data_IF_372502102831
#
_entry.id   IF_372502102831
#
_cell.length_a   1.000
_cell.length_b   1.000
_cell.length_c   1.000
_cell.angle_alpha   90.00
_cell.angle_beta   90.00
_cell.angle_gamma   90.00
#
_symmetry.space_group_name_H-M   'P 1'
#
loop_
_entity.id
_entity.type
_entity.pdbx_description
1 polymer ?
#
# COMPACT_ATOMS: atom_id res chain seq x y z
N UNK A 1 -33.30 -24.65 38.77
CA UNK A 1 -32.90 -24.84 37.05
C UNK A 1 -32.10 -23.74 36.30
N UNK A 2 -31.27 -24.09 35.99
CA UNK A 2 -30.56 -22.98 35.52
C UNK A 2 -30.11 -23.28 33.61
N UNK A 3 -30.50 -22.81 32.52
CA UNK A 3 -30.32 -23.33 31.49
C UNK A 3 -28.76 -23.27 31.24
N UNK A 4 -28.65 -24.31 30.63
CA UNK A 4 -27.29 -24.59 29.93
C UNK A 4 -27.25 -23.99 28.37
N UNK A 5 -25.99 -23.32 28.16
CA UNK A 5 -25.83 -22.58 26.84
C UNK A 5 -24.78 -23.99 26.48
N UNK A 6 -25.31 -24.47 24.86
CA UNK A 6 -24.28 -25.06 24.10
C UNK A 6 -24.01 -23.90 22.74
N UNK A 7 -22.31 -24.25 23.16
CA UNK A 7 -21.25 -23.29 22.30
C UNK A 7 -21.74 -24.34 21.39
N UNK A 8 -22.11 -24.11 19.93
CA UNK A 8 -21.41 -24.93 18.68
C UNK A 8 -20.46 -23.92 18.21
N UNK A 9 -19.21 -24.56 18.30
CA UNK A 9 -17.94 -24.26 17.46
C UNK A 9 -18.38 -25.18 15.63
N UNK A 10 -18.01 -23.57 14.79
CA UNK A 10 -18.32 -24.49 13.80
C UNK A 10 -17.10 -24.23 13.51
N UNK A 11 -16.19 -25.54 12.48
CA UNK A 11 -15.28 -25.51 11.95
C UNK A 11 -15.59 -24.95 10.61
N UNK A 12 -14.67 -24.05 10.30
CA UNK A 12 -14.64 -23.96 8.78
C UNK A 12 -13.38 -24.16 8.27
N UNK A 13 -13.91 -25.02 7.24
CA UNK A 13 -12.48 -25.98 6.46
C UNK A 13 -12.28 -25.11 5.63
N UNK A 14 -11.10 -24.32 5.36
CA UNK A 14 -10.99 -24.13 3.92
C UNK A 14 -10.64 -25.07 2.69
N UNK A 15 -11.33 -24.99 2.19
CA UNK A 15 -11.30 -25.41 0.91
C UNK A 15 -10.71 -24.82 -0.25
N UNK A 16 -9.22 -24.89 -0.87
CA UNK A 16 -8.59 -24.28 -1.81
C UNK A 16 -8.95 -24.70 -2.66
N UNK A 17 -9.78 -24.33 -3.70
CA UNK A 17 -9.70 -24.38 -5.35
C UNK A 17 -9.66 -23.73 -6.17
N UNK A 18 -8.64 -23.66 -7.17
CA UNK A 18 -8.49 -22.44 -7.76
C UNK A 18 -9.41 -22.61 -9.36
N UNK A 19 -9.83 -21.63 -10.04
CA UNK A 19 -10.84 -21.64 -10.57
C UNK A 19 -11.06 -20.05 -11.71
N UNK A 20 -11.28 -20.22 -12.44
CA UNK A 20 -11.26 -18.53 -13.11
C UNK A 20 -12.33 -18.07 -13.07
N UNK A 21 -12.17 -16.64 -13.62
CA UNK A 21 -13.32 -15.48 -13.60
C UNK A 21 -14.53 -16.27 -14.12
N UNK A 22 -15.60 -15.66 -13.13
CA UNK A 22 -16.84 -15.59 -13.43
C UNK A 22 -17.98 -14.79 -12.45
N UNK A 23 -18.54 -14.18 -12.37
CA UNK A 23 -19.69 -13.47 -11.03
C UNK A 23 -19.54 -14.23 -10.25
N UNK A 24 -18.77 -14.22 -9.05
CA UNK A 24 -19.27 -14.51 -7.51
C UNK A 24 -20.98 -14.02 -7.53
N UNK A 25 -21.90 -15.38 -6.93
CA UNK A 25 -22.79 -15.03 -6.39
C UNK A 25 -23.32 -14.02 -5.37
N UNK A 26 -23.52 -13.15 -4.82
CA UNK A 26 -23.53 -12.03 -4.26
C UNK A 26 -23.94 -12.25 -3.14
N UNK A 27 -23.63 -12.84 -2.21
CA UNK A 27 -23.05 -13.44 -0.63
C UNK A 27 -22.72 -12.49 0.12
N UNK A 28 -23.17 -12.29 1.26
CA UNK A 28 -22.44 -11.13 2.39
C UNK A 28 -21.01 -10.84 2.10
N UNK A 29 -20.78 -10.06 2.55
CA UNK A 29 -19.33 -9.66 2.67
C UNK A 29 -18.78 -9.98 3.75
N UNK A 30 -17.95 -10.55 3.48
CA UNK A 30 -16.61 -11.37 4.54
C UNK A 30 -16.37 -10.20 5.87
N UNK A 31 -16.68 -9.62 7.00
CA UNK A 31 -16.26 -9.21 7.61
C UNK A 31 -15.04 -9.26 8.28
N UNK A 32 -14.01 -8.49 7.93
CA UNK A 32 -12.62 -8.68 8.12
C UNK A 32 -12.72 -8.27 9.80
N UNK A 33 -12.24 -9.14 10.59
CA UNK A 33 -12.40 -9.20 12.29
C UNK A 33 -11.01 -9.16 12.78
N UNK A 34 -10.99 -8.29 14.10
CA UNK A 34 -9.77 -8.56 14.77
C UNK A 34 -9.57 -9.35 15.93
N UNK A 35 -8.38 -10.02 16.13
CA UNK A 35 -8.18 -11.61 16.43
C UNK A 35 -7.18 -10.79 17.71
N UNK A 36 -7.26 -9.61 17.99
CA UNK A 36 -6.19 -8.74 18.96
C UNK A 36 -5.02 -8.46 18.43
N UNK A 37 -3.98 -8.00 19.36
CA UNK A 37 -2.99 -6.87 19.23
C UNK A 37 -1.66 -8.56 19.30
N UNK A 38 -0.41 -8.47 18.01
CA UNK A 38 -0.01 -9.32 17.95
C UNK A 38 1.64 -9.29 17.39
N UNK A 39 2.32 -9.54 17.43
CA UNK A 39 3.78 -9.01 17.35
C UNK A 39 3.71 -8.45 15.96
N UNK A 40 3.16 -9.10 14.92
CA UNK A 40 3.20 -8.14 13.14
C UNK A 40 2.61 -7.02 13.60
N UNK A 41 1.48 -6.89 14.35
CA UNK A 41 0.40 -5.27 14.70
C UNK A 41 1.01 -4.64 15.34
N UNK A 42 2.00 -4.83 16.36
CA UNK A 42 2.88 -4.32 17.24
C UNK A 42 4.10 -3.60 16.52
N UNK A 43 4.73 -4.49 15.67
CA UNK A 43 5.63 -3.85 14.88
C UNK A 43 5.61 -3.15 13.99
N UNK A 44 4.11 -3.20 13.10
CA UNK A 44 3.89 -2.32 12.32
C UNK A 44 3.42 -0.70 12.56
N UNK A 45 3.04 -0.61 13.97
CA UNK A 45 2.82 0.52 14.56
C UNK A 45 4.48 1.12 14.89
N UNK A 46 5.03 0.59 15.66
CA UNK A 46 6.10 1.41 15.61
C UNK A 46 7.31 1.41 14.60
N UNK A 47 6.94 1.10 13.12
CA UNK A 47 8.24 0.89 12.23
C UNK A 47 7.21 2.05 11.83
N UNK A 48 6.09 2.42 11.64
CA UNK A 48 5.41 3.16 10.84
C UNK A 48 5.55 4.82 11.47
N UNK A 49 5.70 4.72 12.46
CA UNK A 49 5.38 5.84 13.50
C UNK A 49 7.59 6.37 13.78
N UNK A 50 8.33 5.76 13.45
CA UNK A 50 9.56 5.80 13.68
C UNK A 50 10.62 5.70 12.28
N UNK A 51 9.93 5.70 10.99
CA UNK A 51 10.49 5.43 9.90
C UNK A 51 10.18 6.46 9.11
N UNK A 52 9.15 7.37 9.83
CA UNK A 52 8.79 8.34 9.15
C UNK A 52 7.97 8.79 7.84
N UNK A 53 8.40 9.79 7.24
CA UNK A 53 7.81 10.27 6.13
C UNK A 53 9.13 10.56 4.60
N UNK A 54 9.77 9.66 5.25
CA UNK A 54 11.15 10.02 4.15
C UNK A 54 10.52 8.78 2.71
N UNK A 55 11.07 9.52 1.64
CA UNK A 55 10.79 8.65 0.14
C UNK A 55 10.80 7.11 1.01
N UNK A 56 12.13 6.90 1.34
CA UNK A 56 12.80 5.32 0.93
C UNK A 56 11.45 4.69 2.56
N UNK A 57 10.62 5.42 3.02
CA UNK A 57 9.81 4.95 4.31
C UNK A 57 9.07 3.32 3.54
N UNK A 58 8.46 3.43 2.69
CA UNK A 58 7.64 2.44 1.55
C UNK A 58 8.32 1.00 1.60
N UNK A 59 9.53 1.58 1.44
CA UNK A 59 10.72 0.48 1.19
C UNK A 59 11.04 -0.19 2.78
N UNK A 60 11.23 0.75 4.05
CA UNK A 60 11.77 0.30 5.13
C UNK A 60 10.32 -0.70 5.79
N UNK A 61 9.35 0.13 5.57
CA UNK A 61 8.06 -1.28 6.14
C UNK A 61 7.86 -2.76 5.10
N UNK A 62 8.07 -2.18 4.04
CA UNK A 62 8.18 -3.44 3.28
C UNK A 62 9.51 -4.63 4.07
N UNK A 63 10.67 -3.72 4.00
CA UNK A 63 11.62 -5.00 4.29
C UNK A 63 11.32 -5.02 5.89
N UNK A 64 10.56 -4.61 6.75
CA UNK A 64 10.07 -4.81 8.11
C UNK A 64 9.11 -5.84 7.77
N UNK A 65 8.47 -6.29 7.35
CA UNK A 65 7.03 -7.17 7.20
C UNK A 65 7.96 -8.13 6.52
N UNK A 66 8.46 -7.85 5.43
CA UNK A 66 9.37 -9.19 4.57
C UNK A 66 10.05 -10.13 5.92
N UNK A 67 11.00 -9.44 7.02
CA UNK A 67 11.75 -10.05 7.67
C UNK A 67 11.31 -11.02 8.84
N UNK A 68 9.99 -10.01 9.07
CA UNK A 68 8.62 -10.66 10.28
C UNK A 68 8.02 -12.29 9.34
N UNK A 69 7.75 -11.61 8.14
CA UNK A 69 7.29 -13.18 7.35
C UNK A 69 8.08 -14.11 7.43
N UNK A 70 9.29 -13.99 6.59
CA UNK A 70 10.65 -14.89 6.25
C UNK A 70 11.07 -16.33 7.61
N UNK A 71 11.43 -15.06 8.92
CA UNK A 71 11.04 -15.23 10.23
C UNK A 71 10.27 -16.30 11.01
N UNK A 72 8.67 -15.74 10.85
CA UNK A 72 7.49 -16.96 10.66
C UNK A 72 7.25 -17.82 10.31
N UNK A 73 7.67 -17.39 8.67
CA UNK A 73 7.13 -18.82 8.22
C UNK A 73 8.15 -20.10 8.01
N UNK A 74 9.36 -19.47 8.07
CA UNK A 74 10.66 -20.64 8.37
C UNK A 74 10.34 -21.89 9.69
N UNK A 75 10.09 -21.50 10.77
CA UNK A 75 9.20 -21.98 11.56
C UNK A 75 7.69 -22.61 11.36
N UNK A 76 6.77 -22.18 10.77
CA UNK A 76 5.64 -22.71 10.22
C UNK A 76 5.54 -23.83 9.34
N UNK A 77 6.22 -23.36 8.48
CA UNK A 77 6.90 -24.35 7.08
C UNK A 77 5.41 -24.37 6.42
N UNK A 78 4.72 -23.19 6.13
CA UNK A 78 3.40 -23.58 5.03
C UNK A 78 3.59 -22.96 4.13
N UNK A 79 4.08 -21.68 4.20
CA UNK A 79 4.33 -20.95 2.63
C UNK A 79 5.90 -21.27 2.52
N UNK A 80 6.18 -20.57 1.36
CA UNK A 80 7.59 -20.06 0.67
C UNK A 80 8.47 -18.83 1.37
N UNK A 81 9.41 -19.08 2.47
CA UNK A 81 10.04 -17.97 2.86
C UNK A 81 10.42 -16.50 1.39
N UNK A 82 10.47 -15.26 1.49
CA UNK A 82 10.75 -13.84 0.13
C UNK A 82 11.64 -14.55 -0.31
N UNK A 83 13.03 -14.19 0.81
CA UNK A 83 14.38 -14.40 0.40
C UNK A 83 15.22 -15.13 1.45
N UNK A 84 14.74 -15.43 2.77
CA UNK A 84 16.03 -15.60 3.28
C UNK A 84 15.59 -16.66 4.29
N UNK A 85 16.33 -17.85 4.57
CA UNK A 85 16.27 -18.93 5.17
C UNK A 85 17.16 -19.15 5.89
N UNK A 86 16.98 -19.23 7.40
CA UNK A 86 17.69 -18.79 8.37
C UNK A 86 18.57 -20.46 8.72
N UNK A 87 19.80 -20.34 9.55
CA UNK A 87 20.71 -21.91 9.57
C UNK A 87 20.06 -22.55 10.65
N UNK A 88 19.47 -21.64 11.42
CA UNK A 88 19.13 -22.01 13.04
C UNK A 88 18.10 -23.44 12.66
N UNK A 89 18.28 -24.44 13.14
CA UNK A 89 17.33 -25.11 13.00
C UNK A 89 15.53 -25.22 13.37
N UNK A 90 14.42 -25.71 12.61
CA UNK A 90 13.30 -24.63 12.82
C UNK A 90 12.57 -26.20 13.75
N UNK A 91 12.99 -27.40 13.44
CA UNK A 91 12.33 -28.67 14.21
C UNK A 91 12.03 -28.29 15.55
N UNK A 92 10.37 -28.81 15.72
CA UNK A 92 10.05 -28.95 17.02
C UNK A 92 9.72 -27.24 17.47
N UNK A 93 10.19 -26.47 16.70
CA UNK A 93 9.19 -25.08 17.20
C UNK A 93 7.54 -24.48 16.61
N UNK A 94 7.38 -23.95 17.67
CA UNK A 94 5.64 -23.45 18.14
C UNK A 94 5.73 -21.90 17.68
N UNK A 95 4.85 -21.94 18.69
CA UNK A 95 3.55 -20.43 18.93
C UNK A 95 4.92 -19.28 19.20
N UNK A 96 5.81 -20.20 20.19
CA UNK A 96 7.04 -18.82 21.54
C UNK A 96 7.81 -18.34 20.49
N UNK A 97 8.34 -19.60 19.61
CA UNK A 97 9.39 -19.72 18.65
C UNK A 97 8.98 -18.49 17.54
N UNK A 98 7.93 -18.35 16.91
CA UNK A 98 7.61 -17.76 15.90
C UNK A 98 7.00 -16.16 16.51
N UNK A 99 6.68 -16.10 17.76
CA UNK A 99 6.62 -14.33 18.19
C UNK A 99 8.02 -14.12 18.47
N UNK A 100 9.05 -14.64 19.26
CA UNK A 100 9.85 -14.29 19.65
C UNK A 100 10.77 -13.90 18.08
N UNK A 101 10.83 -14.92 16.85
CA UNK A 101 11.43 -14.68 15.30
C UNK A 101 10.73 -13.09 15.12
N UNK A 102 9.84 -13.32 15.24
CA UNK A 102 9.16 -12.23 14.94
C UNK A 102 9.50 -10.62 14.99
N UNK A 103 9.52 -10.39 16.68
CA UNK A 103 9.89 -9.47 17.52
C UNK A 103 11.58 -8.88 17.11
N UNK A 104 12.13 -9.92 17.20
CA UNK A 104 13.73 -9.87 16.89
C UNK A 104 13.97 -9.06 15.53
N UNK A 105 13.38 -9.76 14.70
CA UNK A 105 13.55 -9.68 13.15
C UNK A 105 12.67 -8.19 12.60
N UNK A 106 11.79 -7.78 13.33
CA UNK A 106 11.43 -6.34 13.73
C UNK A 106 12.64 -5.63 13.99
N UNK A 107 12.82 -5.66 14.92
CA UNK A 107 13.51 -4.90 15.78
C UNK A 107 15.34 -4.59 15.49
N UNK A 108 15.40 -5.96 14.98
CA UNK A 108 17.11 -5.47 14.41
C UNK A 108 16.88 -4.45 12.69
N UNK A 109 16.04 -5.19 12.06
CA UNK A 109 15.81 -4.09 10.50
C UNK A 109 15.11 -3.03 11.26
N UNK A 110 14.59 -2.21 11.84
CA UNK A 110 14.31 -1.25 12.45
C UNK A 110 15.31 -0.44 13.14
N UNK A 111 16.34 -1.16 13.62
CA UNK A 111 17.59 -0.37 14.30
C UNK A 111 18.29 0.20 12.94
N UNK A 112 18.63 -0.99 12.09
CA UNK A 112 19.61 -1.09 10.38
C UNK A 112 19.37 0.21 9.68
N UNK A 113 17.56 0.22 9.27
CA UNK A 113 16.88 1.34 8.40
C UNK A 113 16.87 2.58 8.78
N UNK A 114 16.22 2.73 10.38
CA UNK A 114 15.74 3.67 10.78
C UNK A 114 15.87 3.91 12.23
N UNK A 115 17.64 4.05 12.55
CA UNK A 115 18.12 4.20 13.90
C UNK A 115 17.91 5.12 14.73
N UNK A 116 17.03 6.54 14.66
CA UNK A 116 16.39 7.66 15.27
C UNK A 116 15.20 7.06 16.16
N UNK A 117 14.72 5.56 15.77
CA UNK A 117 13.89 4.92 16.85
C UNK A 117 14.13 4.39 17.69
N UNK A 118 15.71 4.25 18.00
CA UNK A 118 16.49 3.72 18.88
C UNK A 118 15.38 3.04 20.25
N UNK A 119 15.12 4.32 21.09
CA UNK A 119 14.19 3.79 22.32
C UNK A 119 13.39 3.12 22.32
N UNK A 120 12.36 3.56 21.58
CA UNK A 120 11.16 2.27 21.53
C UNK A 120 11.26 1.62 21.12
N UNK A 121 12.54 1.08 19.96
CA UNK A 121 12.80 -0.39 19.91
C UNK A 121 12.86 -1.15 20.89
N UNK A 122 13.82 -0.49 21.66
CA UNK A 122 14.55 -1.02 22.51
C UNK A 122 13.47 -1.77 23.46
N UNK A 123 12.60 -0.54 24.13
CA UNK A 123 11.87 -0.84 25.28
C UNK A 123 10.68 -1.55 24.44
N UNK A 124 10.18 -2.18 23.07
CA UNK A 124 9.45 -2.90 22.66
C UNK A 124 9.73 -4.32 22.62
N UNK A 125 11.34 -4.16 22.24
CA UNK A 125 11.87 -5.62 22.26
C UNK A 125 11.67 -6.02 23.21
N UNK A 126 12.27 -5.50 24.52
CA UNK A 126 12.44 -5.94 25.45
C UNK A 126 11.40 -6.29 26.65
N UNK A 127 10.08 -5.87 26.16
CA UNK A 127 9.00 -5.77 26.46
C UNK A 127 8.34 -7.27 26.09
N UNK A 128 8.28 -6.78 24.47
CA UNK A 128 7.66 -8.48 23.94
C UNK A 128 8.37 -9.57 24.27
N UNK A 129 9.59 -9.71 24.19
CA UNK A 129 10.51 -11.22 24.32
C UNK A 129 9.99 -11.43 26.69
N UNK A 130 9.95 -10.32 26.96
CA UNK A 130 9.81 -10.98 28.46
C UNK A 130 8.57 -11.24 28.96
N UNK A 131 7.48 -10.88 27.55
CA UNK A 131 6.20 -11.33 27.65
C UNK A 131 5.40 -13.05 27.25
N UNK A 132 7.22 -13.32 26.54
CA UNK A 132 7.20 -14.96 26.20
C UNK A 132 7.81 -15.74 27.43
N UNK A 133 7.33 -17.24 27.55
CA UNK A 133 7.07 -18.31 28.56
C UNK A 133 9.16 -18.18 27.71
N UNK A 134 10.10 -18.48 28.88
CA UNK A 134 11.56 -18.32 28.64
C UNK A 134 11.87 -20.10 28.23
N UNK A 135 12.97 -20.54 27.53
CA UNK A 135 12.86 -21.68 27.07
C UNK A 135 13.82 -21.85 25.50
N UNK A 136 13.76 -23.53 24.92
CA UNK A 136 14.88 -23.51 23.75
C UNK A 136 13.60 -22.97 22.84
N UNK A 137 12.04 -22.78 22.32
CA UNK A 137 11.48 -21.79 21.73
C UNK A 137 12.32 -20.72 21.23
N UNK A 138 12.20 -19.69 22.55
CA UNK A 138 12.49 -18.35 22.44
C UNK A 138 13.99 -18.20 22.05
N UNK A 139 14.75 -18.32 22.94
CA UNK A 139 16.17 -18.78 22.49
C UNK A 139 16.47 -19.18 20.95
N UNK A 140 16.10 -20.19 20.45
CA UNK A 140 16.10 -20.32 18.94
C UNK A 140 15.28 -19.63 17.94
N UNK A 141 13.85 -18.78 18.67
CA UNK A 141 13.07 -17.91 17.85
C UNK A 141 13.71 -16.73 17.75
N UNK A 142 14.53 -16.19 18.87
CA UNK A 142 15.30 -15.27 18.78
C UNK A 142 16.53 -15.53 17.83
N UNK A 143 17.18 -16.47 17.98
CA UNK A 143 18.43 -16.61 16.84
C UNK A 143 17.72 -16.74 15.48
N UNK A 144 16.74 -17.35 15.12
CA UNK A 144 16.26 -17.43 14.14
C UNK A 144 15.76 -15.71 13.16
N UNK A 145 15.18 -15.08 14.00
CA UNK A 145 14.93 -13.73 13.81
C UNK A 145 16.01 -12.56 13.77
N UNK A 146 17.74 -13.12 14.31
CA UNK A 146 18.45 -12.26 13.91
C UNK A 146 18.87 -12.90 12.90
N UNK A 147 19.65 -13.66 12.50
CA UNK A 147 19.62 -13.98 11.00
C UNK A 147 18.70 -13.64 9.92
N UNK A 148 17.30 -14.10 9.95
CA UNK A 148 17.12 -13.09 9.08
C UNK A 148 16.60 -11.89 8.62
N UNK A 149 17.17 -10.94 9.63
CA UNK A 149 17.52 -9.70 9.68
C UNK A 149 18.52 -9.26 9.18
N UNK A 150 19.65 -9.69 10.02
CA UNK A 150 20.83 -9.44 8.91
C UNK A 150 21.06 -9.87 7.44
N UNK A 151 20.48 -10.77 7.23
CA UNK A 151 20.35 -11.57 5.82
C UNK A 151 19.02 -10.29 4.75
N UNK A 152 18.19 -10.17 5.81
CA UNK A 152 16.95 -9.02 5.06
C UNK A 152 18.14 -7.61 4.62
N UNK A 153 18.61 -6.88 6.23
CA UNK A 153 19.56 -6.41 5.90
C UNK A 153 20.75 -6.11 4.84
N UNK A 154 21.32 -7.07 4.78
CA UNK A 154 22.63 -7.39 3.27
C UNK A 154 22.07 -7.10 2.15
N UNK A 155 20.72 -8.14 1.75
CA UNK A 155 20.01 -8.19 0.68
C UNK A 155 19.82 -6.35 0.32
N UNK A 156 19.10 -6.02 1.29
CA UNK A 156 18.85 -4.56 1.04
C UNK A 156 19.56 -3.37 0.87
N UNK A 157 21.08 -3.77 1.32
CA UNK A 157 22.20 -2.69 1.66
C UNK A 157 22.57 -1.90 0.18
N UNK A 158 22.06 -2.22 -0.84
CA UNK A 158 22.37 -1.59 -2.00
C UNK A 158 21.07 -1.61 -2.90
N UNK A 159 20.24 -1.06 -2.25
CA UNK A 159 18.88 -1.20 -2.80
C UNK A 159 18.93 0.37 -3.84
N UNK A 160 19.73 1.25 -3.64
CA UNK A 160 19.28 2.45 -4.89
C UNK A 160 18.68 3.52 -3.68
N UNK A 161 19.00 3.70 -2.40
CA UNK A 161 18.37 4.76 -1.73
C UNK A 161 19.07 5.80 -1.51
N UNK A 162 20.02 5.52 -2.02
CA UNK A 162 20.73 6.87 -1.52
C UNK A 162 21.76 7.21 -2.91
N UNK A 163 21.10 6.79 -4.07
CA UNK A 163 21.44 7.41 -5.31
C UNK A 163 21.24 9.03 -5.49
N UNK A 164 22.36 9.73 -5.87
CA UNK A 164 22.44 11.15 -6.40
C UNK A 164 21.30 11.25 -7.52
N UNK A 165 20.55 12.11 -6.89
CA UNK A 165 19.53 12.69 -8.21
C UNK A 165 19.88 13.49 -9.17
N UNK A 166 20.00 13.42 -10.37
CA UNK A 166 19.96 14.86 -11.27
C UNK A 166 19.25 16.07 -10.88
N UNK A 167 19.34 17.61 -11.11
CA UNK A 167 18.49 18.27 -10.53
C UNK A 167 17.52 18.00 -11.71
N UNK A 168 16.29 18.56 -11.20
CA UNK A 168 14.84 18.38 -12.16
C UNK A 168 14.87 19.71 -13.29
N UNK A 169 14.26 19.51 -14.18
CA UNK A 169 14.21 20.56 -15.55
C UNK A 169 12.41 20.51 -15.35
N UNK A 170 11.72 21.47 -14.98
CA UNK A 170 10.49 21.45 -15.25
C UNK A 170 10.14 21.57 -16.98
N UNK A 171 9.10 21.37 -17.04
CA UNK A 171 8.42 21.79 -18.25
C UNK A 171 7.45 22.87 -18.39
N UNK A 172 7.70 22.77 -19.81
CA UNK A 172 7.25 24.54 -20.48
C UNK A 172 6.38 23.94 -21.55
N UNK A 173 6.22 23.11 -22.12
CA UNK A 173 5.24 23.21 -23.39
C UNK A 173 4.72 22.49 -22.85
N UNK A 174 2.37 22.64 -23.43
CA UNK A 174 1.61 22.31 -23.44
C UNK A 174 1.56 20.70 -22.83
N UNK A 175 1.21 19.63 -22.06
CA UNK A 175 1.09 18.49 -21.55
C UNK A 175 2.28 18.18 -20.30
N UNK A 176 2.79 19.16 -20.56
CA UNK A 176 4.38 18.94 -19.60
C UNK A 176 4.19 19.67 -18.30
N UNK A 177 4.72 18.61 -16.98
CA UNK A 177 4.74 19.02 -15.57
C UNK A 177 5.40 20.10 -15.49
N UNK A 178 4.80 21.34 -14.94
CA UNK A 178 5.95 22.64 -14.37
C UNK A 178 5.83 22.98 -13.23
N UNK A 179 6.38 21.83 -12.16
CA UNK A 179 6.64 22.16 -10.95
C UNK A 179 8.23 21.97 -10.45
N UNK A 180 8.46 22.90 -9.81
CA UNK A 180 10.10 22.55 -9.54
C UNK A 180 10.04 21.70 -7.68
N UNK A 181 11.21 21.23 -7.74
CA UNK A 181 11.61 20.80 -6.93
C UNK A 181 10.71 19.15 -6.63
N UNK A 182 10.49 18.58 -7.52
CA UNK A 182 9.14 17.72 -7.41
C UNK A 182 9.42 16.74 -6.79
N UNK A 183 8.69 16.13 -5.41
CA UNK A 183 8.55 15.12 -4.61
C UNK A 183 8.75 13.47 -5.13
N UNK A 184 9.41 12.81 -4.31
CA UNK A 184 9.48 11.01 -4.27
C UNK A 184 10.44 10.73 -5.72
N UNK A 185 11.20 11.42 -6.26
CA UNK A 185 11.71 10.79 -7.44
C UNK A 185 12.36 10.25 -7.18
N UNK A 186 13.15 9.53 -6.05
CA UNK A 186 14.13 8.78 -5.33
C UNK A 186 13.11 7.14 -5.52
N UNK A 187 12.02 7.57 -6.00
CA UNK A 187 11.18 6.11 -5.38
C UNK A 187 11.82 5.22 -6.50
N UNK A 188 11.92 5.55 -8.31
CA UNK A 188 12.23 4.60 -9.07
C UNK A 188 13.06 4.00 -9.35
N UNK A 189 14.45 4.90 -8.33
CA UNK A 189 15.64 4.52 -7.91
C UNK A 189 16.17 3.02 -7.12
N UNK A 190 15.02 2.97 -5.87
CA UNK A 190 14.77 2.20 -5.07
C UNK A 190 14.25 0.71 -5.50
N UNK A 191 15.76 0.02 -5.45
CA UNK A 191 15.47 -1.83 -6.45
C UNK A 191 13.77 -2.08 -5.77
N UNK A 192 13.11 -2.83 -6.29
CA UNK A 192 11.91 -3.20 -6.23
C UNK A 192 11.98 -4.45 -5.70
N UNK A 193 10.76 -5.34 -4.81
CA UNK A 193 10.77 -6.52 -4.27
C UNK A 193 10.04 -7.72 -4.67
N UNK A 194 9.26 -7.40 -5.76
CA UNK A 194 8.96 -8.51 -6.34
C UNK A 194 8.62 -8.31 -7.87
N UNK A 195 8.67 -7.27 -8.58
CA UNK A 195 8.63 -6.72 -9.88
C UNK A 195 9.73 -6.99 -10.36
N UNK A 196 10.56 -7.34 -11.71
CA UNK A 196 11.51 -7.40 -12.38
C UNK A 196 12.00 -6.03 -12.57
N UNK A 197 11.33 -4.89 -12.96
CA UNK A 197 11.48 -3.40 -12.56
C UNK A 197 10.74 -2.38 -12.52
N UNK A 198 10.59 -1.28 -11.92
CA UNK A 198 9.08 -0.06 -11.74
C UNK A 198 8.65 -0.19 -13.39
N UNK A 199 9.70 -0.21 -14.54
CA UNK A 199 8.26 -0.48 -15.69
C UNK A 199 7.70 -1.34 -15.97
N UNK A 200 8.16 -2.51 -15.57
CA UNK A 200 7.35 -3.79 -15.60
C UNK A 200 5.97 -3.88 -16.37
N UNK A 201 5.21 -2.67 -15.38
CA UNK A 201 3.61 -2.15 -15.65
C UNK A 201 3.64 -1.15 -15.73
N UNK A 202 4.54 -0.72 -16.80
CA UNK A 202 4.70 0.78 -16.64
C UNK A 202 2.58 1.50 -17.28
N UNK A 203 2.27 2.14 -16.75
CA UNK A 203 0.88 2.82 -17.83
C UNK A 203 1.28 3.24 -19.03
N UNK A 204 0.19 2.83 -20.13
CA UNK A 204 0.36 3.27 -21.37
C UNK A 204 0.62 4.80 -22.03
N UNK A 205 0.24 5.72 -20.95
CA UNK A 205 0.85 7.43 -21.16
C UNK A 205 -1.24 8.01 -21.09
N UNK A 206 -0.51 9.27 -20.88
CA UNK A 206 -1.42 9.91 -20.80
C UNK A 206 -2.47 10.23 -22.34
N UNK A 207 -3.99 10.36 -22.01
CA UNK A 207 -4.21 10.93 -23.17
C UNK A 207 -4.13 11.83 -24.50
N UNK A 208 -4.07 11.80 -25.53
CA UNK A 208 -3.57 13.33 -26.31
C UNK A 208 -4.19 14.16 -26.46
N UNK A 209 -3.59 15.38 -26.12
CA UNK A 209 -4.29 16.49 -25.79
C UNK A 209 -5.13 17.01 -26.88
N UNK A 210 -5.16 17.19 -28.49
CA UNK A 210 -6.57 16.97 -29.24
C UNK A 210 -7.68 15.78 -29.38
N UNK A 211 -7.10 15.52 -28.56
CA UNK A 211 -8.36 14.08 -28.43
C UNK A 211 -9.83 14.57 -27.54
N UNK A 212 -10.97 13.66 -28.10
CA UNK A 212 -12.42 14.00 -27.49
C UNK A 212 -12.11 13.74 -25.76
N UNK A 213 -11.41 12.30 -25.90
CA UNK A 213 -10.98 11.55 -24.97
C UNK A 213 -10.33 12.74 -23.52
N UNK A 214 -9.70 13.19 -24.13
CA UNK A 214 -8.95 14.31 -23.37
C UNK A 214 -9.94 15.15 -22.91
N UNK A 215 -10.30 16.06 -23.88
CA UNK A 215 -11.70 17.12 -23.22
C UNK A 215 -12.39 16.35 -22.36
N UNK A 216 -13.21 15.34 -22.48
CA UNK A 216 -14.20 14.55 -21.49
C UNK A 216 -13.59 14.59 -20.46
N UNK A 217 -12.13 14.01 -20.30
CA UNK A 217 -11.90 13.69 -18.70
C UNK A 217 -11.18 15.25 -18.41
N UNK A 218 -10.69 16.13 -19.43
CA UNK A 218 -10.25 17.75 -19.00
C UNK A 218 -11.47 18.69 -18.17
N UNK A 219 -12.99 18.17 -18.94
CA UNK A 219 -14.35 18.92 -18.94
C UNK A 219 -15.00 18.45 -17.10
N UNK A 220 -14.35 17.01 -17.22
CA UNK A 220 -15.21 16.40 -15.96
C UNK A 220 -14.31 16.90 -14.45
N UNK A 221 -13.09 17.07 -14.54
CA UNK A 221 -12.12 17.35 -13.64
C UNK A 221 -12.58 18.95 -13.09
N UNK A 222 -12.38 20.24 -14.64
CA UNK A 222 -12.59 21.40 -14.53
C UNK A 222 -13.57 21.51 -13.82
N UNK A 223 -14.86 20.89 -14.02
CA UNK A 223 -16.25 21.39 -13.45
C UNK A 223 -16.39 20.85 -12.01
N UNK A 224 -15.73 19.51 -11.79
CA UNK A 224 -16.15 18.45 -10.48
C UNK A 224 -15.03 18.94 -9.52
N UNK A 225 -14.19 18.84 -9.90
CA UNK A 225 -12.68 19.65 -9.17
C UNK A 225 -12.59 21.22 -8.84
N UNK A 226 -13.22 21.75 -9.47
CA UNK A 226 -12.80 23.49 -8.72
C UNK A 226 -13.42 23.69 -7.38
N UNK A 227 -12.49 24.30 -6.89
CA UNK A 227 -12.78 24.54 -5.46
C UNK A 227 -14.38 25.06 -5.50
N UNK A 228 -15.13 25.99 -5.97
CA UNK A 228 -16.49 26.73 -6.08
C UNK A 228 -17.15 26.07 -6.83
N UNK A 229 -16.87 24.30 -7.50
CA UNK A 229 -17.89 23.34 -8.15
C UNK A 229 -19.61 24.03 -7.18
N UNK A 230 -20.55 24.29 -8.91
CA UNK A 230 -21.74 24.43 -8.16
C UNK A 230 -22.67 22.68 -8.47
N UNK A 231 -21.70 21.89 -9.17
CA UNK A 231 -21.76 20.36 -10.04
C UNK A 231 -22.09 19.49 -8.75
N UNK A 232 -20.94 19.46 -7.87
CA UNK A 232 -20.35 18.22 -6.54
C UNK A 232 -21.28 18.46 -5.64
N UNK A 233 -21.69 17.84 -4.81
CA UNK A 233 -22.33 17.61 -3.51
C UNK A 233 -21.70 17.47 -3.19
N UNK A 234 -22.08 17.98 -1.35
CA UNK A 234 -22.01 18.00 -0.07
C UNK A 234 -20.93 16.52 0.10
N UNK A 235 -21.29 15.70 -0.16
CA UNK A 235 -21.09 14.38 0.31
C UNK A 235 -19.66 14.11 -1.12
N UNK A 236 -19.61 14.12 -2.34
CA UNK A 236 -18.61 14.63 -2.72
C UNK A 236 -17.34 14.54 -2.07
N UNK A 237 -17.92 15.82 -1.86
CA UNK A 237 -16.71 16.63 -1.43
C UNK A 237 -15.58 16.31 -0.11
N UNK A 238 -16.87 15.76 0.54
CA UNK A 238 -16.33 14.91 1.90
C UNK A 238 -15.75 14.07 1.16
N UNK A 239 -16.20 13.46 0.87
CA UNK A 239 -15.57 11.69 0.30
C UNK A 239 -13.99 12.37 -0.57
N UNK A 240 -13.86 13.76 -1.33
CA UNK A 240 -12.48 13.86 -1.97
C UNK A 240 -11.21 14.59 -0.70
N UNK A 241 -12.37 15.45 0.55
CA UNK A 241 -11.30 15.90 1.61
C UNK A 241 -11.53 14.00 2.30
N UNK A 242 -11.60 13.14 2.44
CA UNK A 242 -11.46 12.15 3.00
C UNK A 242 -9.90 11.11 2.87
N UNK A 243 -9.93 11.41 1.49
CA UNK A 243 -8.91 11.07 0.68
C UNK A 243 -8.17 11.75 0.38
N UNK A 244 -7.39 12.88 0.78
CA UNK A 244 -6.08 14.01 0.80
C UNK A 244 -4.96 13.59 1.57
N UNK A 245 -5.58 12.63 2.94
CA UNK A 245 -4.65 12.37 3.65
C UNK A 245 -3.03 11.46 2.82
N UNK A 246 -1.88 12.05 3.38
CA UNK A 246 -0.98 11.58 2.58
C UNK A 246 -0.71 9.48 2.21
N UNK A 247 -1.06 9.15 1.47
CA UNK A 247 -1.02 7.77 1.09
C UNK A 247 -0.02 6.94 2.24
N UNK A 248 1.00 7.16 2.43
CA UNK A 248 1.77 6.27 3.19
C UNK A 248 1.10 6.75 4.80
N UNK A 249 0.46 7.66 5.41
CA UNK A 249 0.28 7.68 6.27
C UNK A 249 -1.27 7.11 6.41
N UNK A 250 -2.15 7.09 5.81
CA UNK A 250 -3.70 6.65 5.53
C UNK A 250 -3.24 5.37 5.14
N UNK A 251 -2.57 4.53 4.39
CA UNK A 251 -2.66 3.14 3.78
C UNK A 251 -2.18 2.75 5.72
N UNK A 252 -1.09 2.84 6.32
CA UNK A 252 -0.50 2.35 7.42
C UNK A 252 -1.31 2.52 8.35
N UNK A 253 -2.25 3.42 8.92
CA UNK A 253 -3.07 3.53 9.79
C UNK A 253 -4.38 2.50 9.58
N UNK A 254 -4.83 2.42 8.46
CA UNK A 254 -6.38 1.89 7.99
C UNK A 254 -5.48 -0.12 7.66
N UNK A 255 -4.50 -0.35 6.95
CA UNK A 255 -3.74 -1.20 6.94
C UNK A 255 -3.50 -2.12 8.08
N UNK A 256 -3.74 -1.92 9.57
CA UNK A 256 -3.11 -2.30 10.70
C UNK A 256 -4.56 -3.23 10.91
N UNK A 257 -5.59 -3.42 10.47
CA UNK A 257 -6.85 -4.32 10.72
C UNK A 257 -6.57 -5.55 10.00
N UNK A 258 -5.66 -5.32 9.02
CA UNK A 258 -5.16 -6.53 8.07
C UNK A 258 -4.33 -7.34 8.99
N UNK A 259 -3.56 -6.81 9.63
CA UNK A 259 -2.62 -7.64 10.59
C UNK A 259 -3.26 -8.22 11.49
N UNK A 260 -4.10 -8.15 12.12
CA UNK A 260 -4.66 -8.98 13.05
C UNK A 260 -5.83 -9.52 12.56
N UNK A 261 -6.08 -9.73 11.28
CA UNK A 261 -7.32 -10.44 10.79
C UNK A 261 -7.31 -11.75 10.96
N UNK A 262 -6.49 -12.75 11.32
CA UNK A 262 -6.54 -14.25 11.26
C UNK A 262 -5.82 -14.33 13.14
N UNK A 263 -6.34 -15.61 13.52
CA UNK A 263 -5.99 -15.72 15.18
C UNK A 263 -4.39 -16.73 14.55
N UNK A 264 -4.16 -17.05 13.21
CA UNK A 264 -3.21 -17.73 13.36
C UNK A 264 -1.94 -16.58 12.91
N UNK A 265 -0.66 -16.62 13.51
CA UNK A 265 0.50 -15.27 13.32
C UNK A 265 1.08 -15.55 12.06
N UNK A 266 1.15 -16.84 11.13
CA UNK A 266 1.72 -16.77 9.90
C UNK A 266 0.84 -16.48 8.81
N UNK A 267 -0.38 -15.90 9.22
CA UNK A 267 -1.66 -15.43 7.97
C UNK A 267 -1.22 -14.02 8.12
N UNK A 268 -1.24 -13.64 9.12
CA UNK A 268 -1.19 -11.66 10.14
C UNK A 268 0.07 -11.58 9.27
N UNK A 269 1.76 -12.33 9.19
CA UNK A 269 2.43 -11.74 8.71
C UNK A 269 2.25 -12.16 7.24
N UNK A 270 2.00 -13.16 6.95
CA UNK A 270 1.78 -13.30 5.12
C UNK A 270 1.16 -12.20 4.83
N UNK A 271 -0.26 -11.63 4.82
CA UNK A 271 -0.77 -10.80 4.33
C UNK A 271 0.16 -9.34 4.79
N UNK A 272 0.44 -8.90 6.03
CA UNK A 272 1.33 -7.51 5.88
C UNK A 272 2.17 -7.87 4.96
N UNK A 273 3.20 -8.81 4.32
CA UNK A 273 4.20 -8.88 3.70
C UNK A 273 4.08 -8.38 2.49
N UNK A 274 2.64 -9.31 1.85
CA UNK A 274 1.35 -9.04 0.29
C UNK A 274 1.87 -7.61 0.39
N UNK A 275 1.18 -6.90 1.24
CA UNK A 275 0.61 -5.40 1.51
C UNK A 275 1.57 -4.43 1.27
N UNK A 276 2.91 -4.59 2.08
CA UNK A 276 3.98 -4.01 1.79
C UNK A 276 4.75 -3.53 0.91
N UNK A 277 4.81 -4.89 0.35
CA UNK A 277 5.29 -5.51 -0.92
C UNK A 277 4.71 -4.62 -2.20
N UNK A 278 2.97 -4.90 -2.03
CA UNK A 278 2.86 -4.68 -3.23
C UNK A 278 2.02 -3.03 -2.84
N UNK A 279 2.52 -2.75 -2.02
CA UNK A 279 2.32 -1.01 -1.82
C UNK A 279 3.67 -0.28 -2.28
N UNK A 280 4.96 -0.74 -2.22
CA UNK A 280 6.04 -0.38 -2.33
C UNK A 280 6.22 -0.10 -3.79
N UNK A 281 5.95 -1.76 -4.70
CA UNK A 281 6.45 -1.78 -5.86
C UNK A 281 5.37 -1.15 -6.65
N UNK A 282 3.77 -0.87 -6.12
CA UNK A 282 2.91 -0.45 -6.93
C UNK A 282 3.39 1.44 -7.04
N UNK A 283 3.58 1.71 -6.30
CA UNK A 283 4.15 3.25 -5.80
C UNK A 283 5.16 3.51 -6.25
N UNK A 284 6.29 3.14 -6.68
CA UNK A 284 7.07 3.55 -6.68
C UNK A 284 7.23 2.87 -8.79
N UNK A 285 6.58 1.58 -9.03
CA UNK A 285 6.16 1.23 -10.74
C UNK A 285 5.46 3.12 -11.32
N UNK A 286 4.52 3.56 -10.16
CA UNK A 286 3.81 4.65 -10.69
C UNK A 286 4.75 5.37 -10.81
N UNK A 287 6.00 5.95 -9.55
CA UNK A 287 6.38 7.10 -9.78
C UNK A 287 7.45 6.96 -10.77
N UNK A 288 8.21 5.75 -11.35
CA UNK A 288 8.76 5.96 -12.51
C UNK A 288 7.98 6.17 -13.47
N UNK A 289 6.67 5.64 -14.17
CA UNK A 289 5.17 5.97 -14.93
C UNK A 289 5.42 7.33 -14.82
N UNK A 290 5.26 8.43 -13.92
CA UNK A 290 5.13 9.69 -13.72
C UNK A 290 6.07 10.01 -14.05
N UNK A 291 7.34 10.20 -13.75
CA UNK A 291 8.89 10.80 -14.56
C UNK A 291 9.04 10.67 -15.69
N UNK A 292 8.28 8.99 -15.99
CA UNK A 292 8.63 8.55 -17.78
C UNK A 292 7.87 10.19 -18.49
N UNK A 293 6.39 9.59 -18.20
CA UNK A 293 5.31 10.67 -18.88
C UNK A 293 5.26 11.88 -18.89
N UNK A 294 5.36 12.72 -17.34
CA UNK A 294 5.93 13.78 -16.85
C UNK A 294 4.85 15.08 -17.26
N UNK A 295 3.33 14.47 -17.06
CA UNK A 295 2.16 15.15 -17.58
C UNK A 295 1.91 16.39 -16.74
N UNK A 296 1.08 17.18 -17.46
CA UNK A 296 1.02 18.47 -16.22
C UNK A 296 -0.74 18.19 -15.22
N UNK A 297 -0.31 19.01 -14.35
CA UNK A 297 -1.56 18.74 -13.61
C UNK A 297 -2.80 19.13 -14.33
N UNK A 298 -4.02 18.89 -13.47
CA UNK A 298 -5.44 19.83 -13.52
C UNK A 298 -5.30 21.33 -13.90
N UNK A 299 -4.34 21.48 -12.74
CA UNK A 299 -4.36 22.85 -12.47
C UNK A 299 -3.70 23.77 -13.38
N UNK A 300 -2.70 23.23 -14.02
CA UNK A 300 -1.94 23.62 -15.14
C UNK A 300 -2.52 23.79 -16.53
N UNK A 301 -3.44 22.73 -16.47
CA UNK A 301 -4.15 21.98 -17.79
C UNK A 301 -5.38 23.16 -18.12
N UNK A 302 -6.00 23.66 -16.96
CA UNK A 302 -7.29 24.20 -17.02
C UNK A 302 -6.67 25.91 -17.05
N UNK A 303 -6.10 26.11 -16.48
CA UNK A 303 -5.44 27.88 -16.68
C UNK A 303 -4.65 27.73 -17.73
N UNK A 304 -4.30 26.79 -18.52
CA UNK A 304 -3.51 27.13 -20.10
C UNK A 304 -4.13 26.12 -20.63
N UNK A 305 -5.41 26.05 -20.85
CA UNK A 305 -5.72 25.10 -22.14
C UNK A 305 -6.11 25.68 -23.31
N UNK A 306 -5.59 27.22 -23.10
CA UNK A 306 -5.53 27.85 -24.92
C UNK A 306 -4.37 27.58 -25.42
N UNK A 307 -3.08 26.84 -24.76
CA UNK A 307 -1.91 25.96 -25.09
C UNK A 307 -1.99 24.78 -25.50
N UNK A 308 -3.46 23.74 -25.98
CA UNK A 308 -3.49 22.58 -25.68
C UNK A 308 -4.02 22.25 -27.34
N UNK A 309 -4.59 23.37 -28.00
CA UNK A 309 -4.66 22.77 -29.13
C UNK A 309 -5.97 21.98 -29.48
N UNK A 310 -7.12 22.51 -28.47
CA UNK A 310 -8.64 21.38 -28.23
C UNK A 310 -9.36 22.51 -27.85
N UNK A 311 -10.22 23.12 -29.33
CA UNK A 311 -11.35 23.59 -29.40
C UNK A 311 -12.75 23.13 -28.13
N UNK A 312 -12.37 22.03 -27.50
CA UNK A 312 -13.24 21.31 -26.57
C UNK A 312 -12.85 21.80 -25.28
N UNK A 313 -11.60 21.93 -24.97
CA UNK A 313 -11.21 22.37 -24.19
C UNK A 313 -11.25 24.45 -23.64
N UNK A 314 -11.97 24.53 -22.68
CA UNK A 314 -11.75 26.41 -22.32
C UNK A 314 -10.76 26.52 -20.92
N UNK A 315 -9.76 27.55 -21.54
CA UNK A 315 -8.84 28.46 -20.26
C UNK A 315 -10.38 28.97 -19.35
N UNK A 316 -9.62 28.45 -17.79
CA UNK A 316 -10.18 29.22 -16.67
C UNK A 316 -8.99 29.98 -16.04
N UNK A 317 -8.73 31.31 -15.98
CA UNK A 317 -7.59 31.33 -15.40
C UNK A 317 -7.28 31.46 -14.31
N UNK A 318 -8.29 31.51 -13.43
CA UNK A 318 -8.98 31.52 -11.81
C UNK A 318 -9.15 29.99 -11.29
N UNK A 319 -9.25 29.21 -12.05
CA UNK A 319 -9.29 28.19 -11.74
C UNK A 319 -8.75 27.48 -10.35
N UNK A 320 -9.01 26.71 -9.47
CA UNK A 320 -8.15 25.91 -8.39
C UNK A 320 -9.07 25.03 -7.96
N UNK A 321 -8.51 23.95 -7.76
CA UNK A 321 -9.00 22.47 -6.91
C UNK A 321 -9.69 23.22 -5.14
N UNK A 322 -10.52 21.95 -5.42
CA UNK A 322 -10.91 21.69 -3.50
C UNK A 322 -9.73 21.53 -3.04
N UNK A 323 -8.86 20.78 -3.27
CA UNK A 323 -7.78 19.88 -2.65
C UNK A 323 -6.60 20.66 -2.95
N UNK A 324 -5.31 20.56 -1.94
CA UNK A 324 -4.05 21.06 -2.59
C UNK A 324 -3.55 20.06 -3.66
N UNK A 325 -2.96 21.04 -5.26
CA UNK A 325 -2.31 19.77 -5.89
C UNK A 325 -0.88 19.36 -5.68
N UNK A 326 -0.41 17.89 -5.73
CA UNK A 326 0.74 17.34 -5.20
C UNK A 326 1.78 17.95 -6.18
N UNK A 327 2.77 17.74 -5.31
CA UNK A 327 3.79 18.31 -6.38
C UNK A 327 4.77 17.51 -6.89
N UNK A 328 3.96 16.96 -7.60
CA UNK A 328 4.75 15.67 -8.77
C UNK A 328 4.30 15.43 -10.44
N UNK A 329 4.56 15.00 -10.70
CA UNK A 329 3.70 14.41 -12.65
C UNK A 329 2.30 14.59 -12.06
N UNK A 330 1.52 14.68 -13.09
CA UNK A 330 -0.43 14.20 -12.86
C UNK A 330 0.02 12.43 -12.86
N UNK A 331 0.12 11.86 -14.20
CA UNK A 331 0.20 10.53 -14.73
C UNK A 331 1.11 9.77 -14.36
N UNK A 332 0.55 8.41 -14.22
CA UNK A 332 -0.82 7.89 -13.60
C UNK A 332 -1.11 8.28 -12.17
N UNK A 333 -2.26 8.18 -11.65
CA UNK A 333 -2.62 8.72 -9.97
C UNK A 333 -2.14 8.03 -9.07
N UNK A 334 -1.20 8.20 -8.08
CA UNK A 334 -0.44 7.48 -7.06
C UNK A 334 -1.75 6.51 -6.02
N UNK A 335 -2.69 7.62 -5.99
CA UNK A 335 -3.74 7.00 -5.20
C UNK A 335 -4.27 5.60 -5.75
N UNK A 336 -4.25 5.78 -6.91
CA UNK A 336 -4.99 4.08 -7.81
C UNK A 336 -3.91 3.21 -7.85
N UNK A 337 -2.57 3.61 -7.96
CA UNK A 337 -1.71 3.10 -7.93
C UNK A 337 -1.47 1.93 -6.78
N UNK A 338 -1.62 2.97 -5.48
CA UNK A 338 -0.95 2.43 -4.69
C UNK A 338 -2.53 1.41 -3.95
N UNK A 339 -4.13 1.45 -4.27
CA UNK A 339 -4.91 1.09 -4.08
C UNK A 339 -5.13 -0.07 -4.89
N UNK A 340 -4.74 0.25 -6.17
CA UNK A 340 -5.04 -0.82 -6.75
C UNK A 340 -3.69 -2.26 -6.31
N UNK A 341 -3.11 -1.99 -5.68
CA UNK A 341 -1.79 -2.61 -5.49
C UNK A 341 -2.44 -3.62 -4.10
N UNK A 342 -2.65 -2.53 -3.68
CA UNK A 342 -3.15 -3.12 -2.06
C UNK A 342 -4.19 -3.94 -1.82
N UNK A 343 -5.20 -3.61 -2.60
CA UNK A 343 -6.12 -3.97 -2.45
C UNK A 343 -6.49 -5.42 -3.69
N UNK A 344 -5.48 -5.56 -4.17
CA UNK A 344 -5.28 -6.75 -5.11
C UNK A 344 -4.30 -7.68 -4.38
N UNK A 345 -3.38 -7.10 -3.41
CA UNK A 345 -2.84 -8.21 -2.35
C UNK A 345 -3.68 -9.09 -1.13
N UNK A 346 -4.86 -8.05 -0.69
CA UNK A 346 -5.87 -8.20 0.17
C UNK A 346 -6.25 -9.31 -0.76
N UNK A 347 -7.04 -8.97 -1.70
CA UNK A 347 -7.81 -10.14 -3.22
C UNK A 347 -7.72 -11.31 -2.77
N UNK A 348 -6.24 -10.97 -3.30
CA UNK A 348 -5.63 -12.50 -3.70
C UNK A 348 -5.53 -13.47 -2.01
N UNK A 349 -5.35 -12.73 -1.16
CA UNK A 349 -5.06 -13.34 0.15
C UNK A 349 -6.05 -14.15 0.70
N UNK A 350 -7.71 -13.74 0.72
CA UNK A 350 -8.81 -13.78 0.74
C UNK A 350 -9.61 -14.92 -0.21
N UNK A 351 -8.74 -14.80 -1.13
CA UNK A 351 -9.90 -15.32 -2.96
C UNK A 351 -10.93 -14.48 -2.83
N UNK A 352 -11.57 -13.28 -2.74
CA UNK A 352 -12.71 -12.55 -2.62
C UNK A 352 -12.23 -11.17 -2.35
N UNK A 353 -12.99 -10.74 -3.53
CA UNK A 353 -13.54 -9.08 -3.37
C UNK A 353 -14.63 -8.52 -2.02
N UNK A 354 -15.37 -9.12 -1.92
CA UNK A 354 -16.59 -9.49 -1.15
C UNK A 354 -16.15 -9.14 0.91
N UNK A 355 -15.21 -8.39 0.97
CA UNK A 355 -14.77 -7.60 2.71
C UNK A 355 -15.60 -6.66 2.69
N UNK A 356 -16.13 -6.80 4.27
CA UNK A 356 -16.20 -5.19 4.69
C UNK A 356 -15.16 -5.15 5.98
N UNK A 357 -15.12 -3.97 5.67
CA UNK A 357 -14.10 -3.39 6.10
C UNK A 357 -14.40 -1.76 6.40
N UNK A 358 -14.00 -1.23 7.14
CA UNK A 358 -13.89 0.39 7.99
C UNK A 358 -12.65 1.42 7.75
N UNK A 359 -12.23 2.21 6.79
CA UNK A 359 -11.42 3.08 6.82
C UNK A 359 -11.68 4.35 7.86
N UNK A 360 -10.45 5.05 8.05
CA UNK A 360 -10.96 6.71 8.88
C UNK A 360 -9.72 7.58 7.91
N UNK A 361 -10.16 8.50 7.94
CA UNK A 361 -8.99 9.89 7.76
C UNK A 361 -8.51 10.95 9.28
N UNK A 362 -7.41 11.08 8.80
CA UNK A 362 -6.55 11.81 9.88
C UNK A 362 -6.93 13.31 9.47
N UNK A 363 -7.01 13.93 8.43
CA UNK A 363 -6.91 15.04 7.93
C UNK A 363 -8.55 15.87 7.73
N UNK A 364 -10.20 14.72 7.43
CA UNK A 364 -10.99 14.93 7.25
C UNK A 364 -11.60 14.42 9.11
N UNK A 365 -12.45 15.73 9.46
CA UNK A 365 -13.17 15.59 10.44
C UNK A 365 -14.51 14.73 9.77
N UNK A 366 -13.75 13.40 9.21
CA UNK A 366 -14.90 12.60 8.56
C UNK A 366 -15.88 11.44 9.40
N UNK A 367 -16.67 10.72 9.12
CA UNK A 367 -17.20 9.71 9.45
C UNK A 367 -15.93 8.76 9.21
N UNK A 368 -16.12 7.49 9.34
CA UNK A 368 -15.68 6.57 8.90
C UNK A 368 -15.95 5.64 8.02
N UNK A 369 -15.63 5.43 6.68
CA UNK A 369 -15.73 4.77 5.62
C UNK A 369 -16.27 3.43 5.99
N UNK A 370 -17.41 2.84 5.38
CA UNK A 370 -17.47 1.42 5.30
C UNK A 370 -17.87 0.57 3.79
N UNK A 371 -16.94 -0.25 3.44
CA UNK A 371 -16.78 -0.57 2.65
C UNK A 371 -17.38 -2.29 2.53
N UNK A 372 -17.99 -2.64 1.40
CA UNK A 372 -18.56 -4.22 1.23
C UNK A 372 -17.87 -4.73 0.48
N UNK A 373 -16.71 -3.64 -0.10
CA UNK A 373 -15.78 -4.67 -1.25
C UNK A 373 -14.67 -3.73 -0.92
N UNK A 374 -13.20 -4.76 -1.63
CA UNK A 374 -12.13 -3.75 -2.65
C UNK A 374 -12.27 -2.73 -3.71
N UNK A 375 -13.63 -2.90 -4.47
CA UNK A 375 -13.77 -2.36 -5.92
C UNK A 375 -14.57 -1.26 -5.26
N UNK A 376 -15.34 -1.18 -4.04
CA UNK A 376 -15.80 -0.30 -3.77
C UNK A 376 -14.62 0.86 -3.35
N UNK A 377 -14.44 0.65 -2.30
CA UNK A 377 -13.02 1.22 -1.85
C UNK A 377 -12.66 2.09 -3.09
N UNK A 378 -11.68 0.93 -4.05
CA UNK A 378 -11.15 1.53 -5.51
C UNK A 378 -11.86 2.45 -5.84
N UNK A 379 -12.81 2.60 -6.21
CA UNK A 379 -14.22 3.18 -6.81
C UNK A 379 -14.12 4.52 -6.23
N UNK A 380 -14.61 4.72 -5.19
CA UNK A 380 -14.67 5.91 -4.14
C UNK A 380 -12.90 6.72 -4.33
N UNK A 381 -11.70 6.06 -4.04
CA UNK A 381 -10.67 6.54 -4.15
C UNK A 381 -10.76 7.26 -5.47
N UNK A 382 -10.96 6.53 -6.93
CA UNK A 382 -11.11 6.97 -8.28
C UNK A 382 -11.98 8.46 -8.20
N UNK A 383 -13.17 8.34 -8.01
CA UNK A 383 -13.83 9.59 -7.85
C UNK A 383 -13.38 10.81 -7.04
N UNK A 384 -13.30 10.25 -5.54
CA UNK A 384 -12.24 11.84 -4.37
C UNK A 384 -11.32 12.27 -5.31
N UNK A 385 -10.37 11.32 -6.21
CA UNK A 385 -9.39 12.56 -6.79
C UNK A 385 -9.91 13.09 -8.62
N UNK A 386 -10.50 12.75 -9.15
CA UNK A 386 -11.24 13.62 -9.85
C UNK A 386 -12.45 14.81 -9.28
N UNK A 387 -12.96 14.83 -8.20
CA UNK A 387 -13.73 15.39 -7.31
C UNK A 387 -12.59 16.62 -6.64
N UNK A 388 -11.39 15.90 -6.43
CA UNK A 388 -10.68 17.05 -5.62
C UNK A 388 -10.11 17.83 -6.47
N UNK A 389 -9.95 17.52 -7.86
CA UNK A 389 -9.27 18.43 -8.81
C UNK A 389 -8.14 17.71 -9.16
N UNK A 390 -7.23 17.01 -8.81
CA UNK A 390 -6.07 16.61 -8.89
C UNK A 390 -5.45 15.85 -9.22
N UNK A 391 -6.70 14.87 -10.94
CA UNK A 391 -6.13 13.99 -11.42
C UNK A 391 -7.47 14.24 -12.39
N UNK A 392 -6.95 13.64 -12.97
CA UNK A 392 -7.95 13.31 -14.81
C UNK A 392 -8.02 11.96 -14.48
N UNK A 393 -9.53 11.67 -14.97
CA UNK A 393 -10.32 10.14 -15.05
C UNK A 393 -9.56 9.23 -15.15
N UNK A 394 -8.92 9.23 -16.35
CA UNK A 394 -7.91 8.01 -17.11
C UNK A 394 -6.84 7.66 -16.30
N UNK A 395 -6.70 9.39 -15.79
CA UNK A 395 -4.93 8.78 -15.06
C UNK A 395 -5.39 8.01 -13.34
N UNK A 396 -6.48 8.26 -12.78
CA UNK A 396 -7.04 7.77 -12.08
C UNK A 396 -6.91 6.09 -12.19
N UNK A 397 -7.76 5.73 -13.31
CA UNK A 397 -7.90 4.08 -13.69
C UNK A 397 -6.96 3.12 -14.31
N UNK A 398 -6.14 4.17 -15.31
CA UNK A 398 -4.64 3.80 -15.28
C UNK A 398 -3.65 3.39 -14.62
N UNK A 399 -3.66 3.90 -13.36
CA UNK A 399 -3.24 3.89 -11.67
C UNK A 399 -3.62 2.68 -11.25
N UNK A 400 -4.84 2.81 -10.99
CA UNK A 400 -5.46 1.57 -10.66
C UNK A 400 -5.05 -0.16 -11.36
N UNK A 401 -5.15 -0.18 -12.50
CA UNK A 401 -4.77 -0.87 -13.49
C UNK A 401 -3.14 -1.04 -13.18
N UNK A 402 -2.41 -0.18 -13.11
CA UNK A 402 -0.63 -0.64 -12.73
C UNK A 402 -0.74 -1.56 -11.78
N UNK A 403 -1.07 -0.65 -10.36
CA UNK A 403 -1.50 -1.30 -9.30
C UNK A 403 -1.82 -2.87 -8.87
N UNK A 404 -2.85 -3.38 -9.90
CA UNK A 404 -3.67 -4.49 -9.56
C UNK A 404 -2.80 -5.20 -10.09
N UNK A 405 -2.28 -4.93 -11.34
CA UNK A 405 -0.85 -5.78 -12.22
C UNK A 405 0.11 -5.99 -11.37
N UNK A 406 0.34 -5.09 -10.79
CA UNK A 406 1.52 -5.03 -9.49
C UNK A 406 1.12 -6.31 -8.33
N UNK A 407 -0.53 -5.70 -7.87
CA UNK A 407 -0.68 -6.71 -6.80
C UNK A 407 -0.88 -8.05 -7.24
N UNK A 408 -1.25 -8.27 -8.13
CA UNK A 408 -1.39 -9.79 -8.76
C UNK A 408 -0.32 -10.56 -9.13
N UNK A 409 0.96 -9.93 -9.74
CA UNK A 409 2.19 -10.21 -10.40
C UNK A 409 2.62 -11.01 -8.84
N UNK A 410 2.47 -10.20 -7.35
CA UNK A 410 3.08 -10.09 -6.22
C UNK A 410 2.53 -11.72 -5.67
N UNK A 411 1.60 -11.55 -5.65
CA UNK A 411 0.32 -12.87 -5.28
C UNK A 411 0.82 -14.29 -6.19
N UNK A 412 1.04 -14.12 -7.38
CA UNK A 412 1.10 -15.43 -8.15
C UNK A 412 2.45 -15.94 -7.84
N UNK A 413 3.54 -15.07 -8.08
CA UNK A 413 5.08 -15.29 -7.78
C UNK A 413 5.67 -15.51 -6.59
N UNK A 414 5.20 -14.65 -5.31
CA UNK A 414 5.95 -14.63 -4.13
C UNK A 414 4.53 -15.31 -3.00
N UNK A 415 5.10 -15.80 -1.99
CA UNK A 415 4.26 -15.82 -0.86
C UNK A 415 3.27 -17.18 -0.80
N UNK A 416 3.60 -18.33 -1.72
CA UNK A 416 3.01 -19.40 -2.37
C UNK A 416 3.38 -20.59 -1.38
N UNK A 417 2.41 -21.39 -0.96
CA UNK A 417 2.10 -22.56 -0.26
C UNK A 417 3.58 -23.07 -0.63
N UNK A 418 4.43 -24.27 0.49
CA UNK A 418 4.87 -25.23 0.35
C UNK A 418 3.98 -26.76 -0.36
N UNK A 419 4.49 -26.92 -1.42
CA UNK A 419 4.13 -28.03 -2.26
C UNK A 419 4.70 -29.25 -1.61
#
# INVERSE_FOLDING_TARGET
MKPIWISMLGAVTLAACGGNSSDDPVGQPFAVQSYGANPVSVWNEIAFTTVGTTPAANADLATVHLAMYDAIISIAGTHQPYAIRPTTSTAGLGAVAMQAAAIEAAYRVLKGVAPAGGASYETAHTNGLMALADGDEKTRGTAIGAEVAAGMLALRANDGRNVMLVPYVPGTGPGQFRGVNPVLRILPSIRPFATQSHAQFRAPGPLALGSVAYATDFNETKTMGAANSMQRTVEQTEVARFHIEPPGAFWARNLRQFATASPNLADNARLSAMIWTAYHDGVAGCFESKYHHNFWRPFSAITLADTDSNDATAVVATWTPVVPTPNHPEYPAAHGCASGAVMEAVRSFYGTKQLQFTFTSAVAITVPHTFDSTDNLIKEIKDARVWGGMHFRTSIEDGADLGKQVGHWIANKHFQTVK
#
